data_IF_861864428229
#
_entry.id   IF_861864428229
#
_cell.length_a   1.000
_cell.length_b   1.000
_cell.length_c   1.000
_cell.angle_alpha   90.00
_cell.angle_beta   90.00
_cell.angle_gamma   90.00
#
_symmetry.space_group_name_H-M   'P 1'
#
loop_
_entity.id
_entity.type
_entity.pdbx_description
1 polymer ?
#
# COMPACT_ATOMS: atom_id res chain seq x y z
N UNK A 1 -8.09 -40.97 42.62
CA UNK A 1 -8.50 -39.90 41.70
C UNK A 1 -8.28 -39.29 39.74
N UNK A 2 -8.36 -39.69 39.32
CA UNK A 2 -7.72 -39.12 37.98
C UNK A 2 -9.09 -38.07 37.30
N UNK A 3 -8.66 -37.29 37.33
CA UNK A 3 -9.56 -36.14 36.53
C UNK A 3 -8.95 -36.02 35.31
N UNK A 4 -10.28 -36.49 34.17
CA UNK A 4 -9.83 -36.25 32.80
C UNK A 4 -10.47 -35.17 32.45
N UNK A 5 -9.68 -34.44 31.74
CA UNK A 5 -9.92 -32.86 31.10
C UNK A 5 -10.30 -33.54 29.61
N UNK A 6 -11.81 -33.64 29.25
CA UNK A 6 -12.31 -33.46 28.26
C UNK A 6 -12.25 -32.08 27.44
N UNK A 7 -11.31 -32.30 26.57
CA UNK A 7 -11.22 -31.31 25.70
C UNK A 7 -12.61 -31.26 24.31
N UNK A 8 -13.06 -30.15 25.12
CA UNK A 8 -14.69 -30.15 23.66
C UNK A 8 -14.12 -29.54 22.28
N UNK A 9 -14.18 -30.97 21.78
CA UNK A 9 -14.06 -31.01 19.81
C UNK A 9 -15.20 -30.31 19.84
N UNK A 10 -16.20 -29.25 19.54
CA UNK A 10 -16.63 -28.52 18.52
C UNK A 10 -16.40 -26.90 18.45
N UNK A 11 -15.23 -26.60 17.68
CA UNK A 11 -15.13 -25.20 17.44
C UNK A 11 -15.65 -25.78 16.01
N UNK A 12 -16.33 -25.31 15.24
CA UNK A 12 -16.63 -25.37 13.51
C UNK A 12 -15.63 -24.58 12.92
N UNK A 13 -15.08 -25.26 12.37
CA UNK A 13 -13.55 -24.86 11.57
C UNK A 13 -14.45 -23.59 10.58
N UNK A 14 -14.45 -22.60 11.77
CA UNK A 14 -14.25 -21.34 10.49
C UNK A 14 -13.50 -21.17 9.26
N UNK A 15 -14.81 -21.07 8.33
CA UNK A 15 -13.76 -21.03 6.93
C UNK A 15 -12.74 -19.78 7.03
N UNK A 16 -11.59 -19.72 6.80
CA UNK A 16 -11.28 -18.70 7.17
C UNK A 16 -11.62 -18.11 5.33
N UNK A 17 -11.79 -16.33 6.00
CA UNK A 17 -12.44 -15.44 4.82
C UNK A 17 -11.42 -15.36 4.02
N UNK A 18 -11.78 -16.03 2.89
CA UNK A 18 -10.74 -15.78 1.43
C UNK A 18 -10.82 -14.17 1.33
N UNK A 19 -9.43 -14.10 0.49
CA UNK A 19 -9.56 -12.79 0.46
C UNK A 19 -10.27 -11.70 -0.61
N UNK A 20 -11.18 -10.84 -0.17
CA UNK A 20 -12.34 -10.72 -1.22
C UNK A 20 -11.71 -10.51 -2.90
N UNK A 21 -10.52 -9.57 -2.67
CA UNK A 21 -10.02 -9.52 -4.50
C UNK A 21 -9.52 -10.95 -5.00
N UNK A 22 -9.87 -10.79 -6.64
CA UNK A 22 -9.28 -11.96 -7.28
C UNK A 22 -8.08 -10.97 -7.74
N UNK A 23 -7.17 -12.03 -7.47
CA UNK A 23 -5.60 -11.78 -8.33
C UNK A 23 -5.42 -12.03 -9.87
N UNK A 24 -5.12 -11.17 -10.82
CA UNK A 24 -5.15 -11.40 -12.35
C UNK A 24 -3.48 -10.87 -12.08
N UNK A 25 -2.71 -11.86 -13.90
CA UNK A 25 -2.11 -11.39 -14.64
C UNK A 25 -2.16 -9.84 -15.33
N UNK A 26 -1.37 -8.99 -15.22
CA UNK A 26 -0.89 -7.50 -15.73
C UNK A 26 -0.77 -8.09 -17.16
N UNK A 27 -0.03 -9.19 -17.39
CA UNK A 27 -0.13 -9.43 -18.79
C UNK A 27 -0.81 -9.87 -19.53
N UNK A 28 -2.26 -10.13 -18.95
CA UNK A 28 -3.33 -10.78 -19.46
C UNK A 28 -4.43 -9.69 -19.49
N UNK A 29 -4.35 -8.27 -18.84
CA UNK A 29 -5.29 -7.57 -19.20
C UNK A 29 -5.44 -6.38 -20.49
N UNK A 30 -6.41 -6.02 -20.60
CA UNK A 30 -6.40 -4.93 -21.89
C UNK A 30 -5.55 -4.14 -21.95
N UNK A 31 -5.09 -3.89 -23.29
CA UNK A 31 -3.98 -3.36 -23.66
C UNK A 31 -3.71 -1.22 -23.21
N UNK A 32 -4.54 -0.91 -22.87
CA UNK A 32 -4.76 0.39 -22.21
C UNK A 32 -4.05 0.39 -20.72
N UNK A 33 -4.64 -1.07 -19.77
CA UNK A 33 -3.93 -1.07 -18.49
C UNK A 33 -2.69 -1.73 -18.59
N UNK A 34 -2.66 -2.53 -19.46
CA UNK A 34 -0.86 -2.78 -19.84
C UNK A 34 -0.01 -1.75 -19.37
N UNK A 35 -0.32 -0.63 -20.69
CA UNK A 35 0.58 0.61 -21.09
C UNK A 35 0.53 1.46 -19.63
N UNK A 36 -0.42 1.12 -18.80
CA UNK A 36 -0.68 2.20 -17.68
C UNK A 36 0.09 2.06 -16.59
N UNK A 37 -0.02 0.14 -16.30
CA UNK A 37 0.79 -0.40 -15.16
C UNK A 37 2.26 -1.08 -15.41
N UNK A 38 2.21 -1.19 -16.80
CA UNK A 38 3.52 -1.77 -17.73
C UNK A 38 4.17 -2.95 -16.79
N UNK A 39 3.55 -4.02 -16.41
CA UNK A 39 3.58 -5.22 -15.64
C UNK A 39 4.56 -6.04 -16.02
N UNK A 40 5.58 -6.48 -15.14
CA UNK A 40 6.99 -7.11 -14.95
C UNK A 40 7.80 -6.36 -15.71
N UNK A 41 7.99 -5.01 -16.02
CA UNK A 41 8.91 -4.64 -17.09
C UNK A 41 9.78 -3.88 -15.97
N UNK A 42 10.91 -3.81 -16.41
CA UNK A 42 12.21 -2.82 -15.43
C UNK A 42 11.82 -2.06 -15.81
N UNK A 43 12.70 -1.10 -14.69
CA UNK A 43 12.45 0.77 -14.43
C UNK A 43 13.23 0.89 -13.48
N UNK A 44 14.15 2.39 -13.66
CA UNK A 44 14.82 2.83 -13.24
C UNK A 44 14.57 3.36 -11.84
N UNK A 45 15.24 3.17 -10.77
CA UNK A 45 15.34 4.39 -9.88
C UNK A 45 16.24 5.21 -9.83
N UNK A 46 15.96 6.43 -8.64
CA UNK A 46 16.75 7.64 -8.45
C UNK A 46 18.37 7.38 -8.80
N UNK A 47 18.40 6.05 -8.21
CA UNK A 47 19.90 5.38 -8.48
C UNK A 47 20.41 4.97 -9.30
N UNK A 48 19.88 4.56 -10.83
CA UNK A 48 20.13 4.19 -11.74
C UNK A 48 19.69 2.44 -11.70
N UNK A 49 19.31 1.54 -10.37
CA UNK A 49 19.07 0.58 -9.82
C UNK A 49 17.91 0.20 -11.05
N UNK A 50 17.74 -0.72 -11.51
CA UNK A 50 16.73 -1.72 -12.33
C UNK A 50 15.91 -1.98 -11.56
N UNK A 51 14.37 -2.09 -11.46
CA UNK A 51 13.57 -2.87 -10.13
C UNK A 51 12.55 -3.55 -11.60
N UNK A 52 12.15 -4.12 -10.90
CA UNK A 52 11.20 -4.87 -11.62
C UNK A 52 9.62 -4.69 -11.09
N UNK A 53 9.05 -4.04 -12.37
CA UNK A 53 7.06 -3.68 -11.48
C UNK A 53 6.40 -5.15 -11.37
N UNK A 54 5.53 -4.45 -10.53
CA UNK A 54 4.63 -5.72 -10.14
C UNK A 54 4.05 -6.11 -11.69
N UNK A 55 4.26 -7.57 -11.20
CA UNK A 55 2.88 -8.20 -12.81
C UNK A 55 1.71 -8.62 -12.06
N UNK A 56 1.65 -8.89 -10.89
CA UNK A 56 0.08 -9.59 -10.28
C UNK A 56 -0.44 -8.23 -9.65
N UNK A 57 -1.61 -8.50 -9.81
CA UNK A 57 -2.50 -7.35 -9.03
C UNK A 57 -3.78 -7.86 -8.80
N UNK A 58 -3.99 -7.38 -7.32
CA UNK A 58 -5.68 -7.44 -7.21
C UNK A 58 -6.44 -6.73 -8.21
N UNK A 59 -7.43 -7.58 -8.70
CA UNK A 59 -9.04 -6.65 -9.06
C UNK A 59 -9.68 -6.35 -8.17
N UNK A 60 -9.59 -4.78 -8.48
CA UNK A 60 -10.77 -3.82 -7.23
C UNK A 60 -11.92 -3.86 -8.28
N UNK A 61 -13.41 -4.34 -8.07
CA UNK A 61 -14.56 -4.19 -8.88
C UNK A 61 -15.47 -3.06 -8.65
N UNK A 62 -14.79 -2.02 -7.49
CA UNK A 62 -15.57 -0.86 -7.68
C UNK A 62 -15.20 -0.24 -6.45
N UNK A 63 -15.61 1.41 -6.50
CA UNK A 63 -15.49 2.53 -5.24
C UNK A 63 -16.12 1.67 -3.90
N UNK A 64 -17.78 1.19 -4.55
CA UNK A 64 -18.24 0.91 -3.62
C UNK A 64 -17.29 -0.50 -2.66
N UNK A 65 -16.92 -1.19 -3.32
CA UNK A 65 -16.74 -2.44 -2.98
C UNK A 65 -14.94 -2.04 -1.66
N UNK A 66 -14.49 -0.86 -2.40
CA UNK A 66 -12.54 -0.68 -2.14
C UNK A 66 -13.34 -0.09 -0.55
N UNK A 67 -13.92 0.72 -0.59
CA UNK A 67 -14.93 1.25 1.19
C UNK A 67 -15.30 0.28 1.82
N UNK A 68 -15.58 -0.66 1.56
CA UNK A 68 -15.71 -2.08 2.46
C UNK A 68 -14.48 -3.32 2.54
N UNK A 69 -13.54 -3.13 1.68
CA UNK A 69 -12.96 -4.16 1.84
C UNK A 69 -11.61 -3.72 2.80
N UNK A 70 -11.27 -4.17 3.92
CA UNK A 70 -10.68 -3.98 5.19
C UNK A 70 -9.13 -4.71 4.84
N UNK A 71 -8.27 -4.13 4.74
CA UNK A 71 -7.11 -4.81 4.43
C UNK A 71 -6.29 -4.74 5.76
N UNK A 72 -6.76 -4.17 6.30
CA UNK A 72 -6.16 -4.46 8.02
C UNK A 72 -7.24 -3.83 9.10
N UNK A 73 -6.95 -4.21 10.09
CA UNK A 73 -8.71 -4.05 11.16
C UNK A 73 -9.08 -2.25 10.72
N UNK A 74 -7.60 -1.52 10.96
CA UNK A 74 -8.23 -0.04 10.63
C UNK A 74 -8.00 0.75 9.45
N UNK A 75 -7.67 0.06 8.31
CA UNK A 75 -7.47 0.83 6.79
C UNK A 75 -8.20 -0.04 6.32
N UNK A 76 -9.32 1.05 5.39
CA UNK A 76 -9.50 0.28 3.90
C UNK A 76 -9.35 0.32 2.78
N UNK A 77 -9.37 -0.52 1.65
CA UNK A 77 -8.54 -0.31 0.55
C UNK A 77 -8.66 1.15 -0.44
N UNK A 78 -9.52 1.97 -0.26
CA UNK A 78 -9.86 2.96 -0.84
C UNK A 78 -8.90 3.92 -0.25
N UNK A 79 -8.54 4.18 0.68
CA UNK A 79 -7.84 5.02 1.63
C UNK A 79 -6.28 4.80 0.51
N UNK A 80 -6.15 3.90 0.24
CA UNK A 80 -4.45 3.35 -0.68
C UNK A 80 -4.57 3.71 -2.14
N UNK A 81 -6.04 3.95 -2.66
CA UNK A 81 -6.08 3.83 -4.11
C UNK A 81 -6.47 5.13 -4.83
N UNK A 82 -6.80 6.44 -3.67
CA UNK A 82 -7.23 7.75 -3.97
C UNK A 82 -6.36 8.12 -4.57
N UNK A 83 -6.43 8.79 -6.22
CA UNK A 83 -6.27 9.27 -6.97
C UNK A 83 -6.74 10.68 -7.94
N UNK A 84 -6.00 10.85 -8.84
CA UNK A 84 -6.07 12.44 -8.90
C UNK A 84 -6.19 12.58 -10.44
N UNK A 85 -6.89 13.87 -10.86
CA UNK A 85 -5.91 14.10 -12.44
C UNK A 85 -5.14 13.75 -12.97
N UNK A 86 -4.18 13.57 -12.53
CA UNK A 86 -2.49 13.44 -12.94
C UNK A 86 -1.98 11.70 -12.47
N UNK A 87 -2.81 10.52 -12.70
CA UNK A 87 -3.06 9.23 -13.00
C UNK A 87 -3.54 8.82 -14.37
N UNK A 88 -2.95 8.46 -14.87
CA UNK A 88 -3.46 7.06 -16.56
C UNK A 88 -4.58 7.10 -16.88
N UNK A 89 -5.04 7.60 -17.42
CA UNK A 89 -6.81 7.84 -18.44
C UNK A 89 -7.21 6.24 -17.59
N UNK A 90 -6.89 5.34 -18.21
CA UNK A 90 -7.65 4.19 -17.61
C UNK A 90 -7.70 4.09 -16.10
N UNK A 91 -7.07 4.56 -15.11
CA UNK A 91 -6.76 4.61 -13.84
C UNK A 91 -7.36 5.91 -13.04
N UNK A 92 -7.52 6.78 -13.79
CA UNK A 92 -7.72 7.95 -13.25
C UNK A 92 -9.42 8.31 -12.32
N UNK A 93 -10.19 7.74 -13.03
CA UNK A 93 -11.09 7.75 -12.64
C UNK A 93 -11.25 6.58 -11.75
N UNK A 94 -10.68 5.37 -11.69
CA UNK A 94 -10.94 4.63 -10.60
C UNK A 94 -9.64 3.45 -11.03
N UNK A 95 -8.83 3.06 -10.05
CA UNK A 95 -7.62 2.05 -10.21
C UNK A 95 -8.33 0.64 -9.96
N UNK A 96 -8.68 0.35 -10.54
CA UNK A 96 -9.47 -1.07 -10.89
C UNK A 96 -8.13 -2.44 -10.51
N UNK A 97 -6.97 -2.22 -10.74
CA UNK A 97 -5.67 -2.67 -10.93
C UNK A 97 -4.98 -1.90 -9.64
N UNK A 98 -4.52 -2.92 -8.81
CA UNK A 98 -3.54 -2.67 -7.68
C UNK A 98 -2.57 -3.89 -7.27
N UNK A 99 -1.07 -3.59 -7.55
CA UNK A 99 -0.22 -4.20 -6.51
C UNK A 99 -0.54 -5.09 -5.56
N UNK A 100 -0.40 -6.61 -5.48
CA UNK A 100 -0.66 -7.46 -4.20
C UNK A 100 -0.27 -7.11 -3.04
N UNK A 101 0.85 -6.23 -3.40
CA UNK A 101 2.37 -5.67 -2.15
C UNK A 101 1.46 -4.40 -1.27
N UNK A 102 -0.10 -3.87 -1.52
CA UNK A 102 -0.77 -3.04 -0.81
C UNK A 102 -1.41 -3.88 0.51
N UNK A 103 -1.44 -4.86 0.59
CA UNK A 103 -2.04 -5.67 1.87
C UNK A 103 -0.81 -5.96 3.00
N UNK A 104 0.67 -6.06 2.57
CA UNK A 104 1.87 -5.53 3.46
C UNK A 104 1.72 -4.04 3.99
N UNK A 105 1.99 -3.64 3.26
CA UNK A 105 1.60 -2.13 3.11
C UNK A 105 0.96 -1.49 4.68
N UNK A 106 -0.83 -2.15 4.53
CA UNK A 106 -1.54 -2.28 5.03
C UNK A 106 -0.99 -2.61 6.39
N UNK A 107 -0.75 -3.90 6.27
CA UNK A 107 -0.37 -4.47 7.95
C UNK A 107 0.67 -4.02 8.41
N UNK A 108 1.62 -3.27 8.21
CA UNK A 108 2.54 -1.96 8.46
C UNK A 108 2.15 -0.68 9.29
N UNK A 109 1.76 -0.35 8.18
CA UNK A 109 0.98 0.77 8.30
C UNK A 109 -0.54 0.45 10.06
N UNK A 110 -0.93 -0.86 10.22
CA UNK A 110 -1.46 -1.21 11.36
C UNK A 110 -0.70 -0.73 12.29
N UNK A 111 0.43 -1.31 12.43
CA UNK A 111 1.39 -1.58 13.90
C UNK A 111 1.72 -0.16 13.81
N UNK A 112 1.98 0.37 12.75
CA UNK A 112 2.59 1.85 13.17
C UNK A 112 1.62 3.00 13.54
N UNK A 113 0.07 3.07 13.34
CA UNK A 113 -0.97 3.37 13.86
C UNK A 113 -1.39 3.17 15.54
N UNK A 114 -1.05 1.21 15.85
CA UNK A 114 -0.77 1.04 17.34
C UNK A 114 0.20 2.07 18.08
N UNK A 115 1.11 1.74 17.53
CA UNK A 115 2.27 2.47 18.36
C UNK A 115 2.18 3.96 18.46
N UNK A 116 1.51 4.80 17.45
CA UNK A 116 0.87 6.25 17.75
C UNK A 116 0.01 6.27 18.73
N UNK A 117 -1.11 5.45 18.68
CA UNK A 117 -2.57 5.17 19.51
C UNK A 117 -3.75 6.14 19.07
N UNK A 118 -3.46 6.65 17.42
CA UNK A 118 -4.29 7.01 17.02
C UNK A 118 -4.79 7.13 15.71
N UNK A 119 -5.41 7.68 14.76
CA UNK A 119 -5.75 7.92 13.61
C UNK A 119 -4.77 7.63 12.72
N UNK A 120 -4.18 7.50 11.54
CA UNK A 120 -3.45 7.59 10.57
C UNK A 120 -4.03 7.74 9.30
N UNK A 121 -3.82 9.34 8.83
CA UNK A 121 -4.58 10.00 7.32
C UNK A 121 -3.38 9.76 6.42
N UNK A 122 -3.99 8.94 5.32
CA UNK A 122 -3.18 8.85 3.94
C UNK A 122 -3.87 9.85 3.21
N UNK A 123 -2.74 10.65 2.28
CA UNK A 123 -3.12 11.83 1.59
C UNK A 123 -3.35 11.11 -0.34
N UNK A 124 -4.45 12.06 -0.69
CA UNK A 124 -4.83 11.34 -1.90
C UNK A 124 -3.76 11.42 -2.80
N UNK A 125 -3.35 10.39 -3.29
CA UNK A 125 -1.73 9.86 -4.51
C UNK A 125 -1.02 9.45 -3.23
N UNK A 126 -1.10 9.40 -2.26
CA UNK A 126 -0.28 9.66 -1.05
C UNK A 126 -0.21 7.66 -1.10
N UNK A 127 -1.44 6.73 -1.23
CA UNK A 127 -0.47 5.31 -1.19
C UNK A 127 -0.28 4.93 -2.79
N UNK A 128 -1.26 3.99 -3.45
CA UNK A 128 -0.91 3.99 -5.23
C UNK A 128 -0.89 4.31 -5.93
N UNK A 129 -0.05 4.76 -6.81
CA UNK A 129 0.18 5.52 -8.04
C UNK A 129 0.92 4.30 -8.96
N UNK A 130 0.64 4.81 -10.58
CA UNK A 130 0.50 3.82 -11.66
C UNK A 130 1.91 4.32 -11.92
N UNK A 131 2.28 3.49 -12.66
CA UNK A 131 4.36 3.99 -13.33
C UNK A 131 3.77 5.22 -14.55
N UNK A 132 2.68 5.46 -14.88
CA UNK A 132 2.70 6.48 -15.76
C UNK A 132 1.55 7.70 -14.92
N UNK A 133 1.78 7.39 -13.97
CA UNK A 133 1.27 8.85 -12.85
C UNK A 133 2.11 9.86 -12.84
N UNK A 134 1.87 11.07 -13.47
CA UNK A 134 2.61 12.62 -13.60
C UNK A 134 4.00 12.27 -12.79
N UNK A 135 3.64 11.99 -11.51
CA UNK A 135 4.31 12.35 -10.37
C UNK A 135 5.85 10.81 -10.55
N UNK A 136 5.55 10.18 -11.04
CA UNK A 136 6.07 9.03 -10.96
C UNK A 136 7.65 8.52 -12.46
N UNK A 137 8.14 9.81 -12.38
CA UNK A 137 9.28 10.10 -13.52
C UNK A 137 10.26 9.05 -13.07
N UNK A 138 10.58 8.41 -12.40
CA UNK A 138 11.13 7.13 -11.89
C UNK A 138 10.64 6.17 -11.01
N UNK A 139 11.15 4.99 -10.93
CA UNK A 139 10.50 3.83 -9.98
C UNK A 139 10.61 4.31 -8.92
N UNK A 140 9.10 4.21 -8.19
CA UNK A 140 8.90 4.85 -6.48
C UNK A 140 7.83 3.69 -6.59
N UNK A 141 8.83 3.25 -4.55
CA UNK A 141 8.08 2.45 -4.07
C UNK A 141 6.44 2.50 -4.25
N UNK A 142 5.76 3.47 -4.71
CA UNK A 142 4.38 4.13 -4.74
C UNK A 142 3.54 2.97 -5.83
N UNK A 143 4.49 2.55 -7.14
CA UNK A 143 4.02 1.78 -7.92
C UNK A 143 4.28 0.24 -7.92
N UNK A 144 4.69 -0.35 -6.65
CA UNK A 144 4.28 -1.22 -6.00
C UNK A 144 3.69 -1.48 -4.56
N UNK A 145 3.05 -0.55 -4.70
CA UNK A 145 1.69 -0.35 -3.52
C UNK A 145 2.29 -0.70 -2.23
N UNK A 146 3.38 -0.13 -2.10
CA UNK A 146 4.50 -0.33 -0.89
C UNK A 146 5.06 0.86 0.04
N UNK A 147 4.32 2.23 -0.54
CA UNK A 147 4.25 3.92 0.26
C UNK A 147 3.41 3.93 0.55
N UNK A 148 3.60 4.59 1.38
CA UNK A 148 2.34 5.99 1.89
C UNK A 148 3.09 7.62 2.51
N UNK A 149 2.00 7.97 2.26
CA UNK A 149 2.43 10.02 2.10
C UNK A 149 1.22 9.77 3.38
N UNK A 150 1.46 10.08 4.87
CA UNK A 150 0.39 10.55 6.05
C UNK A 150 0.43 11.86 6.24
N UNK A 151 -0.97 12.72 5.53
CA UNK A 151 -0.53 14.00 6.08
C UNK A 151 -1.04 14.54 7.59
N UNK A 152 -1.51 13.59 8.14
CA UNK A 152 -2.24 14.02 9.44
C UNK A 152 -2.35 12.58 10.50
N UNK A 153 -1.66 12.78 11.72
CA UNK A 153 -1.92 11.81 12.99
C UNK A 153 -2.42 12.07 13.65
N UNK A 154 -3.81 11.55 14.50
CA UNK A 154 -4.96 11.84 15.30
C UNK A 154 -5.05 13.51 14.75
N UNK A 155 -4.72 14.70 15.60
CA UNK A 155 -4.74 16.12 15.65
C UNK A 155 -3.86 16.75 14.89
N UNK A 156 -2.74 16.44 14.89
CA UNK A 156 -1.12 16.70 14.48
C UNK A 156 -1.24 16.58 12.75
N UNK A 157 -1.05 17.74 12.38
CA UNK A 157 -0.40 17.81 10.97
C UNK A 157 0.84 17.68 10.59
N UNK A 158 1.04 16.69 9.34
CA UNK A 158 2.45 16.68 9.39
C UNK A 158 2.66 17.53 8.30
N UNK A 159 3.34 19.08 8.20
CA UNK A 159 3.51 20.33 7.97
C UNK A 159 5.04 20.78 8.40
N UNK A 160 5.36 20.41 9.41
CA UNK A 160 6.15 21.12 10.25
C UNK A 160 7.37 19.83 9.88
N UNK A 161 8.75 20.47 10.44
CA UNK A 161 9.88 19.43 10.24
C UNK A 161 9.95 18.83 11.91
N UNK A 162 9.26 19.25 12.61
CA UNK A 162 9.23 18.75 14.17
C UNK A 162 8.29 17.37 14.35
N UNK A 163 6.95 18.15 13.55
CA UNK A 163 6.03 17.08 13.57
C UNK A 163 6.60 15.39 12.82
N UNK A 164 7.03 15.77 11.92
CA UNK A 164 7.59 14.53 10.74
C UNK A 164 8.31 14.04 11.49
N UNK A 165 9.79 14.50 11.31
CA UNK A 165 10.79 14.23 12.29
C UNK A 165 10.47 13.65 13.51
N UNK A 166 9.67 13.43 14.53
CA UNK A 166 8.99 12.48 15.42
C UNK A 166 8.13 11.49 14.81
N UNK A 167 7.71 11.65 13.94
CA UNK A 167 6.53 10.48 13.83
C UNK A 167 7.37 9.73 12.70
N UNK A 168 8.70 9.84 12.00
CA UNK A 168 9.42 9.09 11.66
C UNK A 168 10.29 8.21 12.61
N UNK A 169 10.90 8.92 13.27
CA UNK A 169 11.69 8.35 14.75
C UNK A 169 10.58 7.06 15.01
N UNK A 170 9.09 6.96 15.25
CA UNK A 170 8.51 6.68 15.52
C UNK A 170 8.12 4.98 14.53
N UNK A 171 8.20 5.77 13.68
CA UNK A 171 7.90 4.50 12.64
C UNK A 171 8.65 3.62 12.27
N UNK A 172 10.34 4.12 12.62
CA UNK A 172 11.56 3.49 12.35
C UNK A 172 11.27 2.41 13.71
N UNK A 173 11.54 2.67 15.01
CA UNK A 173 11.10 1.79 15.92
C UNK A 173 10.67 0.99 15.63
N UNK A 174 8.85 1.08 15.41
CA UNK A 174 8.03 0.34 15.29
C UNK A 174 8.68 -0.73 13.97
N UNK A 175 8.86 -0.34 12.99
CA UNK A 175 9.00 -0.79 11.63
C UNK A 175 10.14 -1.26 10.82
N UNK A 176 10.73 -2.56 11.91
CA UNK A 176 12.45 -2.73 10.98
C UNK A 176 12.42 -2.81 9.62
N UNK A 177 13.05 -1.81 9.09
CA UNK A 177 13.22 -1.88 7.71
C UNK A 177 12.76 -0.78 7.00
N UNK A 178 11.41 -0.25 7.42
CA UNK A 178 11.14 1.00 7.02
C UNK A 178 12.07 2.27 6.54
N UNK A 179 11.94 2.63 5.51
CA UNK A 179 12.63 3.56 4.98
C UNK A 179 11.53 4.67 5.23
N UNK A 180 11.82 6.05 5.50
CA UNK A 180 11.29 7.35 6.12
C UNK A 180 11.94 8.59 5.40
N UNK A 181 11.12 9.41 4.38
CA UNK A 181 11.86 10.06 4.03
C UNK A 181 12.38 11.78 4.78
N UNK A 182 13.46 11.85 5.07
CA UNK A 182 13.89 13.37 5.42
C UNK A 182 12.86 14.15 5.21
N UNK A 183 12.68 15.39 6.07
CA UNK A 183 12.57 16.78 5.98
C UNK A 183 13.56 17.26 5.54
N UNK A 184 12.58 17.78 4.30
CA UNK A 184 12.70 19.14 3.51
C UNK A 184 14.14 18.48 2.34
N UNK A 185 14.12 17.22 2.24
CA UNK A 185 15.77 16.84 1.19
C UNK A 185 15.10 17.27 -0.63
N UNK A 186 16.25 17.23 -0.82
CA UNK A 186 16.27 18.48 -2.25
C UNK A 186 15.60 17.57 -3.36
N UNK A 187 15.75 15.79 -3.13
CA UNK A 187 15.06 15.25 -4.30
C UNK A 187 13.88 14.53 -4.38
N UNK A 188 13.08 15.35 -3.57
CA UNK A 188 11.22 14.97 -3.11
C UNK A 188 10.56 15.98 -2.02
N UNK A 189 10.23 17.00 -1.96
CA UNK A 189 9.56 17.31 -0.60
C UNK A 189 9.04 17.09 -0.24
N UNK A 190 9.42 16.41 1.29
CA UNK A 190 8.38 15.90 2.47
C UNK A 190 8.24 17.05 3.32
N UNK A 191 7.42 18.11 2.89
CA UNK A 191 7.31 19.11 3.45
C UNK A 191 5.89 19.27 4.26
N UNK A 192 5.11 18.47 3.77
CA UNK A 192 3.34 18.78 3.84
C UNK A 192 3.30 17.16 4.41
N UNK A 193 4.20 16.22 4.23
CA UNK A 193 3.84 15.04 4.97
C UNK A 193 4.78 14.02 5.59
N UNK A 194 4.63 13.03 5.98
CA UNK A 194 5.63 11.88 6.79
C UNK A 194 5.33 10.58 5.42
N UNK A 195 6.07 10.74 4.31
CA UNK A 195 6.64 9.00 3.57
C UNK A 195 7.16 8.02 4.01
N UNK A 196 6.67 7.13 4.22
CA UNK A 196 7.51 5.92 4.37
C UNK A 196 6.92 4.56 3.25
N UNK A 197 8.37 3.86 3.20
CA UNK A 197 8.06 2.70 2.23
C UNK A 197 8.66 1.53 2.88
N UNK A 198 8.12 0.25 2.11
CA UNK A 198 8.82 -0.84 2.62
C UNK A 198 9.48 -1.28 1.61
N UNK A 199 10.25 0.03 0.52
CA UNK A 199 10.87 -0.96 -0.65
C UNK A 199 10.24 -1.00 -1.84
N UNK A 200 11.05 -1.76 -2.95
CA UNK A 200 10.37 -2.50 -4.18
C UNK A 200 9.94 -4.00 -3.98
N UNK A 201 9.17 -4.46 -2.62
CA UNK A 201 8.70 -5.39 -2.23
C UNK A 201 7.51 -5.90 -3.64
N UNK A 202 7.62 -7.25 -4.18
CA UNK A 202 6.74 -7.99 -4.68
C UNK A 202 6.42 -9.04 -3.90
N UNK A 203 4.61 -9.44 -4.08
CA UNK A 203 4.26 -10.12 -3.76
C UNK A 203 3.27 -10.40 -4.46
N UNK A 204 3.35 -12.00 -4.56
CA UNK A 204 2.59 -12.89 -5.22
C UNK A 204 1.79 -13.67 -4.30
N UNK A 205 0.21 -13.70 -4.38
CA UNK A 205 -0.51 -14.45 -3.89
C UNK A 205 -0.20 -15.90 -4.31
N UNK A 206 -0.71 -17.06 -3.83
CA UNK A 206 -0.47 -18.26 -3.50
C UNK A 206 -1.11 -18.69 -5.04
N UNK A 207 -2.43 -18.55 -4.77
CA UNK A 207 -3.47 -18.67 -5.93
C UNK A 207 -3.99 -17.45 -6.62
N UNK A 208 -3.00 -17.50 -7.70
CA UNK A 208 -2.96 -16.75 -9.48
C UNK A 208 -3.92 -17.93 -9.58
N UNK A 209 -5.23 -17.60 -9.90
CA UNK A 209 -5.94 -18.42 -11.56
C UNK A 209 -5.15 -18.15 -12.53
N UNK A 210 -4.46 -19.06 -13.14
CA UNK A 210 -4.05 -18.68 -14.44
C UNK A 210 -4.80 -18.58 -15.43
#
# INVERSE_FOLDING_TARGET
MSSTVRFAENAGMNEIPNFPLRVVDGLALPLEYRKALRPGEEWKDTTGHLRQLPRYFYEVPSWDSAMKIELSPNFLLWEFIQVDVREAPPLRTFPRYVPCAITLLAVCLERFREAVGTLVHISANGGYRSPSHRFSKNATPHAWGTAANIYRIGDTYLDSRSAIERFSLIARQTLPGIWTRPYGTPTGYAEDHLHLDLGYVLSVPRDVQS
#
